data_IF_352917162569
#
_entry.id   IF_352917162569
#
_cell.length_a   1.000
_cell.length_b   1.000
_cell.length_c   1.000
_cell.angle_alpha   90.00
_cell.angle_beta   90.00
_cell.angle_gamma   90.00
#
_symmetry.space_group_name_H-M   'P 1'
#
loop_
_entity.id
_entity.type
_entity.pdbx_description
1 polymer ?
#
# COMPACT_ATOMS: atom_id res chain seq x y z
N UNK A 1 -16.16 -14.34 8.92
CA UNK A 1 -16.25 -13.70 7.28
C UNK A 1 -15.98 -12.69 6.84
N UNK A 2 -16.58 -11.56 7.70
CA UNK A 2 -16.74 -9.77 7.12
C UNK A 2 -15.16 -10.05 7.27
N UNK A 3 -13.77 -9.48 8.12
CA UNK A 3 -12.95 -9.55 7.83
C UNK A 3 -12.19 -10.06 6.55
N UNK A 4 -12.45 -11.18 5.67
CA UNK A 4 -11.71 -11.94 4.73
C UNK A 4 -12.35 -11.04 3.64
N UNK A 5 -13.50 -10.86 4.14
CA UNK A 5 -14.50 -10.24 2.60
C UNK A 5 -13.59 -8.63 2.72
N UNK A 6 -13.09 -7.86 3.54
CA UNK A 6 -12.82 -6.48 4.00
C UNK A 6 -10.96 -6.44 3.36
N UNK A 7 -10.16 -7.96 3.63
CA UNK A 7 -9.21 -8.34 3.07
C UNK A 7 -8.70 -8.44 1.23
N UNK A 8 -9.85 -8.98 0.83
CA UNK A 8 -10.29 -9.02 -0.69
C UNK A 8 -10.81 -7.73 -0.60
N UNK A 9 -11.82 -6.97 -0.65
CA UNK A 9 -11.79 -5.34 -0.77
C UNK A 9 -10.21 -4.99 -1.02
N UNK A 10 -9.70 -4.69 0.18
CA UNK A 10 -8.10 -3.90 0.25
C UNK A 10 -7.65 -4.35 -1.04
N UNK A 11 -7.45 -6.28 -1.36
CA UNK A 11 -6.39 -6.36 -2.33
C UNK A 11 -6.81 -6.23 -3.99
N UNK A 12 -8.18 -5.89 -4.22
CA UNK A 12 -8.93 -6.00 -5.40
C UNK A 12 -9.22 -4.17 -5.30
N UNK A 13 -8.65 -3.00 -4.31
CA UNK A 13 -8.47 -2.02 -4.52
C UNK A 13 -7.68 -1.88 -5.27
N UNK A 14 -6.30 -2.25 -4.73
CA UNK A 14 -4.91 -2.68 -4.70
C UNK A 14 -4.31 -2.32 -6.48
N UNK A 15 -5.01 -3.55 -6.81
CA UNK A 15 -4.94 -4.28 -8.15
C UNK A 15 -5.55 -3.20 -9.08
N UNK A 16 -6.29 -2.67 -8.49
CA UNK A 16 -7.14 -1.95 -9.50
C UNK A 16 -6.36 -0.53 -9.78
N UNK A 17 -5.34 -0.04 -8.19
CA UNK A 17 -4.61 0.69 -8.63
C UNK A 17 -3.51 0.75 -8.92
N UNK A 18 -3.09 -0.37 -9.09
CA UNK A 18 -1.81 -0.95 -10.16
C UNK A 18 -1.92 -0.87 -11.73
N UNK A 19 -3.40 -1.47 -11.97
CA UNK A 19 -3.73 -1.60 -12.93
C UNK A 19 -4.32 -0.09 -13.97
N UNK A 20 -4.66 0.69 -12.72
CA UNK A 20 -5.07 2.40 -13.49
C UNK A 20 -3.37 2.97 -13.89
N UNK A 21 -2.72 2.62 -13.44
CA UNK A 21 -1.06 3.02 -13.38
C UNK A 21 -0.70 1.99 -15.30
N UNK A 22 -0.93 0.62 -15.55
CA UNK A 22 -0.62 -0.30 -16.23
C UNK A 22 -1.32 -0.18 -17.63
N UNK A 23 -2.76 -0.25 -17.14
CA UNK A 23 -3.66 -0.03 -18.20
C UNK A 23 -4.33 -1.86 -18.33
N UNK A 24 -5.54 -2.13 -19.08
CA UNK A 24 -6.28 -3.47 -18.96
C UNK A 24 -5.86 -4.14 -20.28
N UNK A 25 -4.53 -3.60 -21.28
CA UNK A 25 -3.96 -4.34 -21.89
C UNK A 25 -2.50 -5.03 -21.34
N UNK A 26 -2.20 -4.24 -20.07
CA UNK A 26 -1.23 -5.51 -19.51
C UNK A 26 -1.42 -6.43 -19.05
N UNK A 27 -2.44 -7.00 -19.00
CA UNK A 27 -3.18 -8.17 -18.71
C UNK A 27 -2.58 -9.46 -19.72
N UNK A 28 -3.16 -8.90 -21.33
CA UNK A 28 -2.56 -9.66 -22.00
C UNK A 28 -1.23 -9.73 -22.37
N UNK A 29 -0.69 -8.93 -21.90
CA UNK A 29 1.02 -8.87 -22.51
C UNK A 29 2.07 -9.90 -21.04
N UNK A 30 1.24 -9.57 -19.96
CA UNK A 30 1.37 -10.29 -18.82
C UNK A 30 0.33 -10.55 -17.77
N UNK A 31 0.06 -11.86 -18.36
CA UNK A 31 -1.20 -12.89 -18.06
C UNK A 31 -0.96 -13.36 -16.45
N UNK A 32 0.42 -13.76 -16.06
CA UNK A 32 0.53 -13.94 -14.48
C UNK A 32 0.97 -12.97 -13.68
N UNK A 33 0.57 -11.69 -14.04
CA UNK A 33 0.75 -10.61 -12.88
C UNK A 33 0.06 -10.80 -12.27
N UNK A 34 -1.38 -10.41 -12.52
CA UNK A 34 -2.97 -10.16 -11.34
C UNK A 34 -2.03 -10.94 -10.69
N UNK A 35 -2.17 -12.03 -10.64
CA UNK A 35 -2.11 -14.03 -10.23
C UNK A 35 -0.94 -13.18 -8.82
N UNK A 36 0.31 -12.60 -9.58
CA UNK A 36 1.60 -12.74 -8.69
C UNK A 36 1.21 -11.59 -7.69
N UNK A 37 0.66 -10.34 -8.22
CA UNK A 37 -0.01 -9.05 -7.43
C UNK A 37 -0.94 -9.47 -6.23
N UNK A 38 -1.83 -10.32 -6.46
CA UNK A 38 -2.87 -11.06 -5.44
C UNK A 38 -1.98 -11.89 -4.76
N UNK A 39 -1.43 -12.70 -4.80
CA UNK A 39 -0.01 -13.24 -4.38
C UNK A 39 0.73 -12.62 -3.02
N UNK A 40 0.76 -11.07 -3.51
CA UNK A 40 1.48 -10.29 -2.72
C UNK A 40 0.71 -9.42 -1.07
N UNK A 41 -0.57 -8.95 -2.41
CA UNK A 41 -1.64 -8.06 -2.08
C UNK A 41 -2.07 -8.48 -0.44
N UNK A 42 -2.93 -10.05 -1.16
CA UNK A 42 -4.04 -10.73 -0.48
C UNK A 42 -3.17 -10.68 1.04
N UNK A 43 -2.07 -11.45 1.07
CA UNK A 43 -1.27 -12.04 2.76
C UNK A 43 -0.74 -10.86 3.06
N UNK A 44 -0.56 -9.26 2.68
CA UNK A 44 -0.09 -8.13 3.01
C UNK A 44 -1.40 -7.58 3.66
N UNK A 45 -2.58 -7.37 3.06
CA UNK A 45 -3.98 -6.99 3.50
C UNK A 45 -4.14 -7.77 4.68
N UNK A 46 -4.11 -9.27 4.99
CA UNK A 46 -4.55 -10.17 5.65
C UNK A 46 -3.66 -10.30 7.20
N UNK A 47 -2.27 -9.95 7.12
CA UNK A 47 -1.57 -9.69 7.97
C UNK A 47 -1.59 -8.08 9.03
N UNK A 48 -1.86 -7.26 8.09
CA UNK A 48 -2.00 -5.67 8.35
C UNK A 48 -3.40 -6.01 9.01
N UNK A 49 -4.92 -6.62 8.56
CA UNK A 49 -6.01 -6.45 9.32
C UNK A 49 -5.70 -7.40 10.44
N UNK A 50 -5.12 -8.07 10.56
CA UNK A 50 -4.77 -9.25 11.59
C UNK A 50 -4.34 -8.19 12.63
N UNK A 51 -3.42 -7.29 12.47
CA UNK A 51 -2.52 -6.49 13.15
C UNK A 51 -3.57 -5.20 13.68
N UNK A 52 -4.34 -4.58 13.05
CA UNK A 52 -5.59 -3.66 13.43
C UNK A 52 -6.16 -4.26 14.11
N UNK A 53 -6.85 -5.76 13.99
CA UNK A 53 -7.34 -6.24 15.00
C UNK A 53 -7.01 -6.61 16.01
N UNK A 54 -5.83 -6.77 16.36
CA UNK A 54 -5.41 -7.97 17.52
C UNK A 54 -4.67 -6.45 18.51
N UNK A 55 -4.16 -5.67 17.86
CA UNK A 55 -3.37 -4.67 18.07
C UNK A 55 -4.08 -3.43 18.34
N UNK A 56 -5.25 -3.40 17.91
CA UNK A 56 -6.26 -1.62 17.54
C UNK A 56 -5.40 -0.85 17.48
N UNK A 57 -4.85 -0.92 16.17
CA UNK A 57 -4.45 0.06 15.59
C UNK A 57 -4.55 0.92 15.08
N UNK A 58 -4.28 2.46 15.02
CA UNK A 58 -5.32 3.51 14.97
C UNK A 58 -4.86 3.68 13.31
N UNK A 59 -5.11 4.88 12.29
CA UNK A 59 -4.70 5.49 11.52
C UNK A 59 -3.45 5.43 11.13
N UNK A 60 -2.43 6.26 12.38
CA UNK A 60 -1.42 6.89 12.23
C UNK A 60 -0.47 5.40 12.21
N UNK A 61 -0.90 4.48 13.05
CA UNK A 61 -0.07 2.99 13.15
C UNK A 61 -0.03 2.25 11.78
N UNK A 62 -1.31 2.50 11.10
CA UNK A 62 -1.90 1.75 9.84
C UNK A 62 -0.65 2.66 8.99
N UNK A 63 -0.44 3.61 8.76
CA UNK A 63 0.58 4.43 8.15
C UNK A 63 1.66 4.04 8.29
N UNK A 64 2.09 3.95 9.82
CA UNK A 64 3.37 3.26 10.42
C UNK A 64 3.64 1.82 9.96
N UNK A 65 2.79 1.02 9.70
CA UNK A 65 2.90 -0.17 9.30
C UNK A 65 2.97 -0.57 7.88
N UNK A 66 2.03 0.48 7.20
CA UNK A 66 2.33 0.41 5.38
C UNK A 66 3.71 1.38 4.87
N UNK A 67 4.45 1.96 5.72
CA UNK A 67 5.57 2.81 5.32
C UNK A 67 6.22 1.60 5.61
N UNK A 68 6.67 0.62 6.74
CA UNK A 68 7.89 -0.44 7.26
C UNK A 68 7.51 -1.40 6.19
N UNK A 69 6.38 -1.66 5.91
CA UNK A 69 6.31 -2.58 4.52
C UNK A 69 6.32 -1.94 3.15
N UNK A 70 6.22 -1.01 2.86
CA UNK A 70 6.90 -0.33 1.93
C UNK A 70 8.23 -0.39 1.57
N UNK A 71 9.00 0.59 3.21
CA UNK A 71 10.62 0.17 3.08
C UNK A 71 10.75 -1.03 3.24
N UNK A 72 10.69 -2.02 3.99
CA UNK A 72 11.31 -3.28 3.69
C UNK A 72 11.00 -4.01 1.96
N UNK A 73 9.92 -3.59 1.06
CA UNK A 73 9.21 -4.39 0.23
C UNK A 73 10.37 -3.36 -0.92
N UNK A 74 10.53 -2.44 -0.71
CA UNK A 74 12.09 -1.74 -1.61
C UNK A 74 13.29 -2.31 -1.82
N UNK A 75 13.51 -3.63 -0.64
CA UNK A 75 14.60 -4.15 -1.37
C UNK A 75 14.28 -5.57 -2.55
N UNK A 76 13.08 -5.95 -2.99
CA UNK A 76 12.60 -6.75 -3.47
C UNK A 76 11.96 -5.97 -4.89
N UNK A 77 11.43 -5.10 -4.80
CA UNK A 77 10.79 -4.43 -6.08
C UNK A 77 11.93 -3.12 -6.02
N UNK A 78 12.97 -2.92 -6.33
CA UNK A 78 13.33 -1.60 -6.25
C UNK A 78 13.13 -0.52 -7.47
N UNK A 79 12.13 0.26 -7.42
CA UNK A 79 11.66 1.18 -8.08
C UNK A 79 12.75 2.36 -7.81
N UNK A 80 12.10 3.39 -7.92
CA UNK A 80 12.83 5.41 -8.90
C UNK A 80 13.04 5.29 -7.27
N UNK A 81 12.97 5.12 -6.67
CA UNK A 81 13.94 5.42 -4.79
C UNK A 81 15.41 5.05 -5.20
N UNK A 82 16.08 4.29 -6.07
CA UNK A 82 17.29 3.87 -6.71
C UNK A 82 17.79 4.54 -7.67
N UNK A 83 17.00 5.45 -8.29
CA UNK A 83 17.13 6.76 -9.43
C UNK A 83 17.77 7.92 -9.20
N UNK A 84 18.63 8.30 -10.12
CA UNK A 84 19.00 9.38 -9.47
C UNK A 84 18.00 10.83 -9.38
N UNK A 85 18.10 11.79 -8.69
CA UNK A 85 19.30 11.89 -7.93
C UNK A 85 19.84 11.41 -6.52
N UNK A 86 20.45 10.75 -6.07
CA UNK A 86 20.66 9.86 -4.93
C UNK A 86 21.50 10.68 -4.06
N UNK A 87 20.91 10.78 -2.72
CA UNK A 87 21.70 11.51 -1.41
C UNK A 87 21.78 10.26 -0.59
N UNK A 88 23.28 9.30 -0.01
CA UNK A 88 23.26 8.65 0.52
C UNK A 88 22.59 7.22 0.16
N UNK A 89 22.63 7.37 -1.21
CA UNK A 89 22.19 6.24 -1.90
C UNK A 89 20.48 5.57 -2.25
N UNK A 90 19.52 6.89 -1.80
CA UNK A 90 18.84 7.16 -2.04
C UNK A 90 18.15 8.14 -2.91
N UNK A 91 16.97 8.45 -3.75
CA UNK A 91 16.15 9.27 -4.07
C UNK A 91 15.29 9.82 -3.10
N UNK A 92 15.45 10.57 -1.97
CA UNK A 92 14.89 10.58 -1.31
C UNK A 92 13.07 11.07 -0.99
N UNK A 93 12.93 11.60 -2.14
CA UNK A 93 11.58 12.25 -3.05
C UNK A 93 10.80 11.16 -3.22
N UNK A 94 11.88 9.90 -4.03
CA UNK A 94 10.61 8.97 -4.51
C UNK A 94 10.62 7.93 -3.76
N UNK A 95 11.59 7.74 -2.24
CA UNK A 95 11.73 6.92 -1.60
C UNK A 95 10.45 7.62 -0.34
N UNK A 96 10.14 8.59 -0.01
CA UNK A 96 9.47 9.21 0.98
C UNK A 96 7.78 9.02 0.16
N UNK A 97 7.51 9.45 -1.06
CA UNK A 97 6.32 9.52 -2.23
C UNK A 97 5.83 7.99 -1.60
N UNK A 98 6.86 7.31 -2.28
CA UNK A 98 6.57 5.81 -2.57
C UNK A 98 6.13 5.15 -0.94
N UNK A 99 6.75 5.34 -0.06
CA UNK A 99 6.17 4.67 1.19
C UNK A 99 5.44 5.35 1.92
N UNK A 100 5.80 6.29 2.10
CA UNK A 100 4.52 7.57 3.11
C UNK A 100 3.07 7.84 2.34
N UNK A 101 3.19 8.29 0.88
CA UNK A 101 2.09 8.34 0.45
C UNK A 101 1.58 7.06 -0.30
N UNK A 102 2.28 6.23 -1.27
CA UNK A 102 1.36 5.14 -1.68
C UNK A 102 1.17 4.30 -0.61
N UNK A 103 2.19 3.46 -0.14
CA UNK A 103 1.86 2.28 1.00
C UNK A 103 1.38 2.89 2.48
N UNK A 104 2.28 3.94 2.80
CA UNK A 104 1.21 4.17 4.17
C UNK A 104 -0.31 4.72 3.89
N UNK A 105 -0.46 5.73 2.87
CA UNK A 105 -1.89 7.09 3.23
C UNK A 105 -2.35 5.78 2.57
N UNK A 106 -1.79 5.56 0.86
CA UNK A 106 -3.08 5.02 0.03
C UNK A 106 -3.73 3.86 0.28
N UNK A 107 -2.51 2.59 -0.19
CA UNK A 107 -2.36 1.34 -0.15
C UNK A 107 -3.24 1.40 1.48
N UNK A 108 -2.87 1.74 2.61
CA UNK A 108 -2.72 0.80 3.36
C UNK A 108 -4.27 2.12 4.18
N UNK A 109 -4.19 3.20 5.03
CA UNK A 109 -5.24 3.67 5.43
C UNK A 109 -6.49 3.82 4.72
N UNK A 110 -6.28 4.65 3.61
CA UNK A 110 -7.16 4.93 2.26
C UNK A 110 -8.12 3.71 2.09
N UNK A 111 -7.64 2.32 1.60
CA UNK A 111 -7.77 1.27 1.30
C UNK A 111 -8.61 0.45 2.64
N UNK A 112 -7.92 0.57 3.74
CA UNK A 112 -9.11 -0.15 4.89
C UNK A 112 -10.34 0.78 5.42
N UNK A 113 -10.16 1.96 5.13
CA UNK A 113 -11.32 3.14 5.15
C UNK A 113 -12.16 2.47 3.98
N UNK A 114 -11.83 2.34 2.97
CA UNK A 114 -12.92 2.05 1.91
C UNK A 114 -13.10 0.81 2.04
N UNK A 115 -12.43 -0.80 2.74
CA UNK A 115 -12.86 -1.74 2.88
C UNK A 115 -14.09 -1.76 4.23
N UNK A 116 -13.54 -0.94 5.29
CA UNK A 116 -14.88 -0.82 6.13
C UNK A 116 -15.81 -0.04 5.52
N UNK A 117 -15.78 1.22 5.00
CA UNK A 117 -17.00 1.83 4.22
C UNK A 117 -18.34 0.45 3.49
N UNK A 118 -17.66 -0.12 3.10
CA UNK A 118 -18.38 -1.51 2.45
C UNK A 118 -18.57 -2.09 3.47
N UNK A 119 -18.41 -2.78 4.74
CA UNK A 119 -18.14 -3.97 4.89
C UNK A 119 -17.80 -3.84 6.55
N UNK A 120 -18.44 -2.88 6.93
CA UNK A 120 -18.41 -2.65 8.68
C UNK A 120 -18.55 -3.97 9.59
N UNK A 121 -17.43 -4.38 10.07
CA UNK A 121 -17.25 -5.24 11.31
C UNK A 121 -17.81 -5.14 12.60
N UNK A 122 -18.82 -5.78 12.96
CA UNK A 122 -19.32 -4.99 14.51
C UNK A 122 -18.66 -6.02 15.57
N UNK A 123 -17.93 -6.92 15.26
CA UNK A 123 -17.24 -7.29 16.14
C UNK A 123 -15.39 -8.01 16.33
N UNK A 124 -15.02 -7.25 17.02
CA UNK A 124 -13.50 -7.34 17.66
C UNK A 124 -13.07 -8.69 17.73
N UNK A 125 -13.18 -9.90 17.13
CA UNK A 125 -12.56 -11.13 16.83
C UNK A 125 -11.16 -11.54 16.74
N UNK A 126 -10.01 -12.04 17.11
CA UNK A 126 -8.80 -11.96 16.50
C UNK A 126 -8.95 -12.91 15.62
N UNK A 127 -8.86 -12.19 14.07
CA UNK A 127 -9.08 -12.60 12.77
C UNK A 127 -8.24 -13.96 12.50
N UNK A 128 -7.22 -14.00 12.67
CA UNK A 128 -6.25 -15.15 12.34
C UNK A 128 -5.92 -15.88 13.55
N UNK A 129 -6.37 -17.06 13.61
CA UNK A 129 -5.63 -17.70 14.64
C UNK A 129 -3.63 -17.84 14.31
N UNK A 130 -3.32 -18.05 15.39
CA UNK A 130 -1.65 -17.96 15.28
C UNK A 130 -1.93 -19.92 15.00
N UNK A 131 -0.87 -20.66 13.73
CA UNK A 131 0.10 -19.49 13.30
C UNK A 131 -0.05 -19.01 11.88
N UNK A 132 -1.11 -18.67 11.17
CA UNK A 132 -1.55 -18.21 10.29
C UNK A 132 -0.54 -16.92 9.90
N UNK A 133 -0.69 -15.72 10.56
CA UNK A 133 0.11 -14.99 10.38
C UNK A 133 1.34 -15.15 9.37
N UNK A 134 2.43 -15.93 10.29
CA UNK A 134 3.56 -16.33 10.03
C UNK A 134 3.59 -16.92 8.83
N UNK A 135 2.49 -17.94 8.22
CA UNK A 135 2.57 -18.51 6.76
C UNK A 135 2.65 -17.26 6.04
N UNK A 136 1.57 -16.38 6.14
CA UNK A 136 1.15 -15.71 5.36
C UNK A 136 2.22 -14.89 4.84
N UNK A 137 3.27 -14.05 6.06
CA UNK A 137 4.83 -13.53 5.81
C UNK A 137 5.53 -14.56 5.25
N UNK A 138 5.56 -15.64 5.44
CA UNK A 138 5.88 -16.63 4.48
C UNK A 138 5.94 -16.63 3.14
N UNK A 139 4.62 -16.68 3.04
CA UNK A 139 4.37 -16.62 1.12
C UNK A 139 4.59 -14.98 0.60
N UNK A 140 4.03 -13.90 1.39
CA UNK A 140 4.39 -12.84 0.96
C UNK A 140 6.14 -12.31 0.68
N UNK A 141 6.91 -12.77 1.71
CA UNK A 141 7.82 -12.75 1.25
C UNK A 141 8.87 -13.83 0.17
N UNK A 142 8.53 -14.83 -0.10
CA UNK A 142 8.84 -16.07 -1.10
C UNK A 142 7.98 -15.10 -2.69
N UNK A 143 7.05 -14.74 -2.38
CA UNK A 143 6.42 -13.69 -3.45
C UNK A 143 7.53 -12.81 -4.09
N UNK A 144 7.54 -11.68 -3.03
CA UNK A 144 8.33 -11.11 -3.52
C UNK A 144 10.18 -11.15 -3.79
N UNK A 145 10.61 -12.26 -3.00
CA UNK A 145 11.96 -12.78 -3.84
C UNK A 145 11.58 -13.45 -5.22
N UNK A 146 10.70 -14.28 -5.43
CA UNK A 146 10.44 -14.62 -6.94
C UNK A 146 10.10 -13.42 -7.90
N UNK A 147 9.38 -12.63 -7.25
CA UNK A 147 9.35 -11.21 -8.23
C UNK A 147 10.72 -10.48 -8.25
N UNK A 148 11.80 -10.31 -7.27
CA UNK A 148 13.00 -9.93 -7.44
C UNK A 148 13.70 -10.63 -8.76
N UNK A 149 14.29 -11.96 -8.77
CA UNK A 149 14.78 -12.53 -9.41
C UNK A 149 14.12 -12.93 -11.07
N UNK A 150 12.80 -12.45 -10.88
CA UNK A 150 11.95 -12.16 -12.35
C UNK A 150 12.37 -11.18 -13.25
N UNK A 151 12.83 -9.83 -12.44
CA UNK A 151 13.78 -8.96 -12.65
C UNK A 151 14.68 -8.61 -13.65
N UNK A 152 14.93 -8.86 -14.39
CA UNK A 152 16.54 -8.84 -15.04
C UNK A 152 16.99 -7.58 -15.07
N UNK A 153 16.33 -6.26 -15.00
CA UNK A 153 16.75 -5.23 -15.51
C UNK A 153 16.84 -4.08 -14.14
N UNK A 154 17.09 -4.50 -12.72
CA UNK A 154 16.57 -4.00 -11.19
C UNK A 154 17.68 -3.24 -10.82
N UNK A 155 17.50 -2.42 -10.86
CA UNK A 155 18.45 -1.34 -9.90
C UNK A 155 19.36 -2.09 -9.34
N UNK A 156 20.91 -1.49 -8.70
CA UNK A 156 21.76 -2.16 -7.72
C UNK A 156 21.16 -1.05 -6.70
N UNK A 157 20.90 -1.78 -5.56
CA UNK A 157 20.67 -1.27 -4.39
C UNK A 157 22.31 -0.86 -3.44
N UNK A 158 22.42 0.11 -3.60
CA UNK A 158 23.74 1.04 -2.30
C UNK A 158 24.00 0.51 -1.35
N UNK A 159 24.89 -0.27 -0.60
CA UNK A 159 25.15 -0.55 0.24
C UNK A 159 24.47 0.47 1.52
N UNK A 160 24.73 1.67 1.67
CA UNK A 160 24.43 2.89 2.50
C UNK A 160 22.70 2.90 2.60
N UNK A 161 22.54 3.20 1.18
CA UNK A 161 20.96 3.25 1.23
C UNK A 161 19.88 1.95 1.56
N UNK A 162 20.73 0.64 1.60
CA UNK A 162 19.95 -0.24 2.39
C UNK A 162 20.03 -0.21 3.70
N UNK A 163 21.38 -0.10 4.58
CA UNK A 163 21.07 0.03 5.64
C UNK A 163 20.34 1.35 6.24
N UNK A 164 20.37 2.68 5.30
CA UNK A 164 18.96 3.44 5.68
C UNK A 164 17.78 2.66 5.83
N UNK A 165 17.53 2.17 5.05
CA UNK A 165 15.74 1.54 4.63
C UNK A 165 16.04 0.84 5.80
N UNK A 166 17.01 -0.17 5.99
CA UNK A 166 16.83 -1.49 7.55
C UNK A 166 16.41 -0.42 8.97
N UNK A 167 17.43 0.61 9.11
CA UNK A 167 17.16 1.75 9.98
C UNK A 167 16.09 2.61 10.41
N UNK A 168 15.06 2.91 9.28
CA UNK A 168 14.14 3.37 8.96
C UNK A 168 12.86 2.49 9.51
N UNK A 169 13.07 1.19 8.85
CA UNK A 169 11.90 0.49 9.03
C UNK A 169 11.87 -0.02 10.64
N UNK A 170 13.29 -0.41 11.56
CA UNK A 170 13.59 -0.39 12.50
C UNK A 170 12.93 0.56 13.33
N UNK A 171 13.03 1.57 13.78
CA UNK A 171 12.33 3.09 13.55
C UNK A 171 11.03 2.83 13.91
N UNK A 172 10.23 2.57 12.56
CA UNK A 172 8.96 2.34 12.42
C UNK A 172 8.01 1.38 13.63
N UNK A 173 8.78 0.14 13.42
CA UNK A 173 8.48 -1.25 13.78
C UNK A 173 9.02 -0.61 15.64
N UNK A 174 10.04 0.19 16.36
CA UNK A 174 9.51 0.78 17.69
C UNK A 174 8.80 1.18 18.05
N UNK A 175 8.87 2.64 17.11
CA UNK A 175 7.33 3.29 16.95
C UNK A 175 5.96 3.05 17.44
N UNK A 176 5.59 1.43 16.08
CA UNK A 176 4.45 1.03 16.58
C UNK A 176 4.35 0.35 18.32
N UNK A 177 5.58 -0.50 18.41
CA UNK A 177 5.86 -1.38 19.60
C UNK A 177 5.59 -0.59 21.01
N UNK A 178 5.86 0.79 20.68
CA UNK A 178 5.36 2.32 21.89
C UNK A 178 4.30 2.44 21.83
N UNK A 179 3.75 2.94 20.70
CA UNK A 179 2.53 3.78 20.95
C UNK A 179 1.05 2.61 20.63
N UNK A 180 1.33 1.96 20.40
CA UNK A 180 -0.07 1.20 20.67
C UNK A 180 -0.79 0.67 21.48
N UNK A 181 -2.43 1.21 21.35
CA UNK A 181 -3.35 1.66 21.94
C UNK A 181 -3.92 0.18 22.58
N UNK A 182 -4.33 0.66 23.99
CA UNK A 182 -5.19 -0.08 24.81
C UNK A 182 -6.69 -0.38 24.96
N UNK A 183 -7.21 0.48 23.61
CA UNK A 183 -8.74 1.07 23.48
C UNK A 183 -8.95 0.58 21.74
N UNK A 184 -10.55 0.06 21.37
CA UNK A 184 -10.67 -0.02 19.85
C UNK A 184 -11.40 1.72 19.71
N UNK A 185 -10.87 1.59 18.39
CA UNK A 185 -11.28 2.68 17.30
C UNK A 185 -12.56 2.23 16.83
N UNK A 186 -13.72 2.68 17.18
CA UNK A 186 -15.16 2.93 16.50
C UNK A 186 -14.91 3.28 15.11
N UNK A 187 -15.74 2.74 13.94
CA UNK A 187 -15.41 2.88 12.97
C UNK A 187 -16.47 4.20 12.53
N UNK A 188 -16.56 4.87 11.95
CA UNK A 188 -17.39 6.22 11.78
C UNK A 188 -17.39 6.15 10.31
N UNK A 189 -18.36 6.56 9.56
CA UNK A 189 -18.90 7.04 8.34
C UNK A 189 -18.01 8.55 7.69
N UNK A 190 -17.54 8.66 6.78
CA UNK A 190 -17.00 9.99 7.00
C UNK A 190 -17.37 10.17 5.12
N UNK A 191 -18.40 11.07 4.95
CA UNK A 191 -18.57 11.71 3.81
C UNK A 191 -17.93 12.14 2.72
N UNK A 192 -16.89 12.91 3.15
CA UNK A 192 -15.76 13.27 2.20
C UNK A 192 -14.87 12.35 1.98
N UNK A 193 -14.86 11.31 2.92
CA UNK A 193 -13.82 9.97 2.08
C UNK A 193 -14.42 8.90 1.49
N UNK A 194 -15.97 8.81 1.78
CA UNK A 194 -16.75 8.43 0.38
C UNK A 194 -16.76 9.32 -0.77
N UNK A 195 -16.87 10.07 -0.62
CA UNK A 195 -17.16 10.85 -1.87
C UNK A 195 -15.24 10.86 -2.51
N UNK A 196 -14.17 10.37 -1.88
CA UNK A 196 -13.04 10.61 -2.51
C UNK A 196 -12.75 8.95 -2.78
N UNK A 197 -13.48 7.97 -2.03
CA UNK A 197 -12.96 6.73 -2.50
C UNK A 197 -13.64 6.54 -3.72
N UNK A 198 -15.13 6.62 -3.97
CA UNK A 198 -15.46 6.67 -5.08
C UNK A 198 -15.08 7.83 -6.22
N UNK A 199 -14.64 8.74 -6.21
CA UNK A 199 -14.36 9.75 -7.39
C UNK A 199 -12.77 8.72 -7.73
N UNK A 200 -12.28 8.22 -6.50
CA UNK A 200 -10.95 7.34 -6.80
C UNK A 200 -11.39 5.84 -7.65
N UNK A 201 -12.17 4.99 -7.44
CA UNK A 201 -12.30 3.97 -8.09
C UNK A 201 -12.75 4.95 -9.46
N UNK A 202 -13.77 5.47 -9.54
CA UNK A 202 -14.01 5.57 -11.19
C UNK A 202 -12.63 6.46 -11.85
N UNK A 203 -12.04 6.97 -11.33
CA UNK A 203 -10.99 7.58 -12.09
C UNK A 203 -9.83 6.67 -12.82
N UNK A 204 -9.87 5.63 -11.57
CA UNK A 204 -8.72 4.26 -11.56
C UNK A 204 -9.33 3.68 -12.49
N UNK A 205 -10.67 3.37 -12.93
CA UNK A 205 -11.56 2.66 -13.99
C UNK A 205 -11.03 3.08 -15.12
N UNK A 206 -10.80 4.26 -15.31
CA UNK A 206 -10.93 5.34 -16.33
C UNK A 206 -9.54 5.24 -17.26
N UNK A 207 -8.68 5.33 -16.26
CA UNK A 207 -6.93 5.30 -16.41
C UNK A 207 -6.59 3.97 -16.88
N UNK A 208 -7.75 3.15 -16.37
CA UNK A 208 -6.52 1.71 -16.74
C UNK A 208 -7.81 0.96 -18.16
N UNK A 209 -8.85 1.52 -18.44
CA UNK A 209 -9.53 1.54 -19.87
C UNK A 209 -9.43 2.05 -20.77
N UNK A 210 -9.38 3.50 -21.02
CA UNK A 210 -9.03 4.62 -21.50
C UNK A 210 -7.55 5.15 -21.90
N UNK A 211 -6.79 5.39 -20.82
CA UNK A 211 -5.44 5.41 -21.46
C UNK A 211 -4.28 4.73 -21.76
N UNK A 212 -3.52 4.93 -22.70
CA UNK A 212 -2.96 2.99 -23.30
C UNK A 212 -1.61 3.83 -23.74
N UNK A 213 -1.12 5.07 -23.56
CA UNK A 213 0.37 5.59 -24.24
C UNK A 213 1.54 4.97 -22.95
N UNK A 214 1.32 3.28 -23.72
CA UNK A 214 2.63 2.49 -22.40
C UNK A 214 3.90 2.93 -23.27
N UNK A 215 5.01 3.31 -22.01
CA UNK A 215 6.55 3.42 -21.83
C UNK A 215 7.19 2.89 -20.89
N UNK A 216 8.21 1.99 -21.33
CA UNK A 216 9.12 1.95 -19.72
C UNK A 216 9.38 2.65 -18.90
N UNK A 217 9.18 2.92 -18.05
CA UNK A 217 9.32 3.73 -16.56
C UNK A 217 10.02 2.76 -15.32
N UNK A 218 11.18 3.04 -15.48
CA UNK A 218 12.04 2.12 -14.27
C UNK A 218 12.13 1.06 -15.27
N UNK A 219 11.27 -0.09 -14.30
CA UNK A 219 11.56 -1.71 -14.83
C UNK A 219 10.13 -2.01 -15.74
N UNK A 220 9.36 -1.16 -15.03
CA UNK A 220 7.87 -1.57 -16.02
C UNK A 220 7.33 -0.80 -17.06
N UNK A 221 6.49 -1.26 -17.43
CA UNK A 221 5.73 -0.49 -18.97
C UNK A 221 4.85 -0.22 -18.17
N UNK A 222 4.66 1.20 -18.02
CA UNK A 222 3.35 1.47 -17.33
C UNK A 222 2.84 2.80 -18.20
N UNK A 223 1.34 3.22 -18.18
CA UNK A 223 1.26 4.30 -19.24
C UNK A 223 1.75 5.85 -18.45
N UNK A 224 2.23 6.18 -18.95
CA UNK A 224 2.81 7.49 -18.36
C UNK A 224 1.92 8.54 -18.15
N UNK A 225 0.74 8.97 -19.11
CA UNK A 225 -0.24 9.78 -18.49
C UNK A 225 -1.03 9.20 -17.73
N UNK A 226 -1.33 8.05 -17.59
CA UNK A 226 -2.11 7.75 -16.09
C UNK A 226 -1.33 7.77 -15.08
N UNK A 227 0.03 7.57 -14.68
CA UNK A 227 1.34 7.14 -13.78
C UNK A 227 1.09 9.05 -13.30
N UNK A 228 1.13 10.01 -14.37
CA UNK A 228 1.07 11.75 -13.78
C UNK A 228 -0.38 11.91 -13.29
N UNK A 229 -1.58 11.15 -14.01
CA UNK A 229 -2.88 11.37 -13.25
C UNK A 229 -3.00 10.65 -11.75
N UNK A 230 -2.64 9.58 -11.57
CA UNK A 230 -2.89 8.85 -10.44
C UNK A 230 -1.35 9.74 -9.72
N UNK A 231 -0.78 9.84 -10.14
CA UNK A 231 0.00 10.64 -8.94
C UNK A 231 -0.49 11.59 -8.14
N UNK A 232 -0.65 12.79 -8.79
CA UNK A 232 -1.59 14.31 -9.03
C UNK A 232 -2.86 13.65 -7.86
N UNK A 233 -3.45 12.27 -8.53
CA UNK A 233 -4.71 12.20 -7.49
C UNK A 233 -4.54 11.84 -6.15
N UNK A 234 -3.34 10.68 -6.43
CA UNK A 234 -2.82 10.17 -4.89
C UNK A 234 -2.35 11.15 -3.45
N UNK A 235 -1.66 12.20 -4.43
CA UNK A 235 -1.42 13.35 -3.69
C UNK A 235 -2.41 14.24 -2.59
N UNK A 236 -3.88 14.76 -4.07
CA UNK A 236 -4.90 15.33 -3.05
C UNK A 236 -5.37 14.63 -1.90
N UNK A 237 -5.47 13.12 -2.40
CA UNK A 237 -5.98 12.37 -1.45
C UNK A 237 -5.09 12.43 0.08
N UNK A 238 -4.03 12.24 -0.61
CA UNK A 238 -2.79 12.42 1.13
C UNK A 238 -3.15 13.62 1.74
N UNK A 239 -3.31 14.99 0.66
CA UNK A 239 -3.38 16.29 1.48
C UNK A 239 -4.70 15.80 2.36
N UNK A 240 -5.95 15.49 1.67
CA UNK A 240 -7.30 15.48 2.48
C UNK A 240 -7.03 15.04 3.64
N UNK A 241 -6.61 13.50 3.50
CA UNK A 241 -6.06 12.49 4.85
C UNK A 241 -5.47 13.66 5.36
N UNK A 242 -4.34 14.24 5.38
CA UNK A 242 -3.21 14.72 6.16
C UNK A 242 -4.22 16.12 6.79
N UNK A 243 -4.71 16.85 6.04
CA UNK A 243 -5.50 18.13 6.70
C UNK A 243 -6.18 17.51 7.18
N UNK A 244 -7.32 17.07 7.00
CA UNK A 244 -8.08 16.24 7.99
C UNK A 244 -7.60 15.74 9.13
N UNK A 245 -6.49 14.96 9.62
CA UNK A 245 -6.25 14.69 10.72
C UNK A 245 -5.61 15.88 11.38
N UNK A 246 -4.62 16.55 11.09
CA UNK A 246 -4.10 18.05 11.40
C UNK A 246 -5.13 19.22 11.60
N UNK A 247 -6.30 19.60 11.08
CA UNK A 247 -7.37 20.05 11.44
C UNK A 247 -8.53 19.97 12.41
N UNK A 248 -9.00 18.54 12.07
CA UNK A 248 -9.55 17.85 12.98
C UNK A 248 -9.55 17.13 14.22
N UNK A 249 -8.27 16.80 14.29
CA UNK A 249 -7.58 15.83 15.40
C UNK A 249 -8.40 14.30 15.83
N UNK A 250 -9.31 14.08 14.49
CA UNK A 250 -9.90 12.83 14.68
C UNK A 250 -9.03 12.12 13.66
N UNK A 251 -9.38 10.37 14.43
CA UNK A 251 -8.81 9.70 13.89
C UNK A 251 -9.54 9.27 12.53
N UNK A 252 -8.74 8.97 11.60
CA UNK A 252 -9.39 8.57 10.61
C UNK A 252 -9.95 6.93 10.48
N UNK A 253 -10.82 6.52 10.74
CA UNK A 253 -11.41 5.32 11.17
C UNK A 253 -10.98 3.86 10.22
N UNK A 254 -9.65 3.65 10.30
CA UNK A 254 -9.34 2.59 9.66
C UNK A 254 -9.93 0.70 10.08
#
# INVERSE_FOLDING_TARGET
>A
MENWIRVFIATMFNLLFEYSMRGINDLFQRPFLPLFLLMVYFPYFAILEHCIEKYRMRDYHVLIAGFVFGALAAFFIPGGMFNPPLLFGLNWASFFFITVVWWGTFQAVFTFYIARAIVQSRRYATFLAQPAPIILTGILVCMLFLFRFAIKSAPQIPVIGAILIVFMACAGLLTLHTTLPGKPVVFTRHKILDILAFATIILFIFCALFLTDKKLLGIHYVNTTSVIVVVAWTLIVFGVLWLERIISKKEIPV
#
